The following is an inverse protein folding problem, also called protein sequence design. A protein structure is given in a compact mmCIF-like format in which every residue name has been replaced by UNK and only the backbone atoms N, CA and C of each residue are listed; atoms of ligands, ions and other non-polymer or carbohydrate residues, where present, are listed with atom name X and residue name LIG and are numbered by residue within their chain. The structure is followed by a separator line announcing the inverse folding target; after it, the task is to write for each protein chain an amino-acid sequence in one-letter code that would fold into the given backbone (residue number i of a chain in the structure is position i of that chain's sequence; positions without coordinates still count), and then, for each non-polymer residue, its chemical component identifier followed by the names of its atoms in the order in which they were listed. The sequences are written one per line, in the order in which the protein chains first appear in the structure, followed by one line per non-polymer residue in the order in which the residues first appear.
data_IF_797101179241
#
_entry.id   IF_797101179241
#
_cell.length_a   1.000
_cell.length_b   1.000
_cell.length_c   1.000
_cell.angle_alpha   90.00
_cell.angle_beta   90.00
_cell.angle_gamma   90.00
#
_symmetry.space_group_name_H-M   'P 1'
#
loop_
_entity.id
_entity.type
_entity.pdbx_description
1 polymer ?
#
# COMPACT_ATOMS: atom_id res chain seq x y z
N UNK A 1 0.59 11.35 -15.41
CA UNK A 1 1.63 10.34 -15.03
C UNK A 1 1.48 9.45 -15.99
N UNK A 2 2.15 8.84 -16.36
CA UNK A 2 2.27 7.24 -17.43
C UNK A 2 3.27 6.11 -17.04
N UNK A 3 2.91 5.03 -16.69
CA UNK A 3 3.99 3.93 -16.56
C UNK A 3 3.49 2.95 -17.64
N UNK A 4 4.41 2.45 -18.87
CA UNK A 4 3.88 1.76 -19.97
C UNK A 4 2.85 2.30 -20.61
N UNK A 5 1.88 1.86 -20.70
CA UNK A 5 0.36 1.80 -21.28
C UNK A 5 -0.20 2.45 -20.21
N UNK A 6 -0.09 2.52 -19.36
CA UNK A 6 -1.57 2.87 -17.99
C UNK A 6 -1.01 4.30 -18.00
N UNK A 7 -2.42 4.86 -18.17
CA UNK A 7 -1.94 6.95 -17.66
C UNK A 7 -3.12 6.70 -16.13
N UNK A 8 -2.55 7.34 -15.38
CA UNK A 8 -3.00 7.48 -14.09
C UNK A 8 -3.41 9.67 -14.24
N UNK A 9 -3.64 10.07 -15.16
CA UNK A 9 -4.08 11.54 -14.98
C UNK A 9 -3.12 12.35 -14.35
N UNK A 10 -3.60 13.26 -13.86
CA UNK A 10 -2.04 14.46 -13.00
C UNK A 10 -2.57 13.79 -11.32
N UNK A 11 -1.03 13.88 -10.40
CA UNK A 11 -1.28 13.68 -9.14
C UNK A 11 -1.64 12.34 -8.45
N UNK A 12 -1.78 11.11 -9.20
CA UNK A 12 -2.45 10.44 -8.81
C UNK A 12 -1.75 9.81 -7.47
N UNK A 13 -3.32 9.30 -6.62
CA UNK A 13 -2.71 8.83 -5.57
C UNK A 13 -2.73 6.62 -5.22
N UNK A 14 -1.76 6.27 -4.80
CA UNK A 14 -1.80 4.76 -4.93
C UNK A 14 -1.56 4.12 -3.64
N UNK A 15 -2.13 3.22 -3.98
CA UNK A 15 -2.12 2.08 -2.17
C UNK A 15 -0.85 1.42 -2.24
N UNK A 16 -0.13 1.22 -1.10
CA UNK A 16 0.97 0.86 -0.66
C UNK A 16 1.05 -1.07 -0.58
N UNK A 17 1.65 -1.58 -1.34
CA UNK A 17 1.39 -3.16 -0.89
C UNK A 17 1.42 -3.37 0.49
N UNK A 18 0.80 -3.77 1.43
CA UNK A 18 0.81 -4.09 3.00
C UNK A 18 0.80 -5.73 3.15
N UNK A 19 1.16 -6.44 4.12
CA UNK A 19 0.97 -7.88 4.23
C UNK A 19 0.36 -7.90 4.83
N UNK A 20 -1.11 -8.66 5.04
CA UNK A 20 -2.17 -9.00 5.60
C UNK A 20 -3.42 -7.39 6.03
N UNK A 21 -2.85 -6.74 5.02
CA UNK A 21 -3.94 -5.56 4.85
C UNK A 21 -4.64 -5.14 3.64
N UNK A 22 -3.30 -5.55 2.39
CA UNK A 22 -4.03 -5.25 0.77
C UNK A 22 -4.54 -6.31 0.11
N UNK A 23 -5.32 -7.22 0.71
CA UNK A 23 -6.20 -8.23 0.25
C UNK A 23 -7.55 -7.28 -0.50
N UNK A 24 -7.76 -8.45 -1.56
CA UNK A 24 -8.55 -8.24 -2.66
C UNK A 24 -10.10 -7.22 -2.44
N UNK A 25 -10.49 -7.22 -1.03
CA UNK A 25 -11.77 -6.82 -0.87
C UNK A 25 -11.11 -5.46 -0.45
N UNK A 26 -10.09 -4.96 0.09
CA UNK A 26 -9.81 -4.09 0.76
C UNK A 26 -9.27 -2.75 -0.59
N UNK A 27 -8.51 -3.44 -1.47
CA UNK A 27 -7.87 -3.10 -2.84
C UNK A 27 -9.55 -2.78 -3.63
N UNK A 28 -10.73 -3.15 -3.87
CA UNK A 28 -11.68 -2.95 -4.49
C UNK A 28 -12.19 -1.24 -3.73
N UNK A 29 -11.84 -1.80 -2.54
CA UNK A 29 -12.85 -0.52 -1.84
C UNK A 29 -11.86 0.83 -2.03
N UNK A 30 -10.33 0.81 -2.26
CA UNK A 30 -9.44 1.96 -1.83
C UNK A 30 -9.74 2.28 -3.54
N UNK A 31 -9.55 1.35 -4.34
CA UNK A 31 -9.85 1.82 -6.11
C UNK A 31 -11.23 2.62 -6.04
N UNK A 32 -12.51 2.32 -5.25
CA UNK A 32 -13.54 3.17 -5.22
C UNK A 32 -13.60 4.85 -4.83
N UNK A 33 -12.40 4.39 -3.95
CA UNK A 33 -12.89 5.79 -3.25
C UNK A 33 -11.36 6.49 -3.75
N UNK A 34 -11.08 5.84 -5.05
CA UNK A 34 -9.96 7.07 -5.50
C UNK A 34 -8.74 7.01 -5.76
N UNK A 35 -8.38 5.57 -5.24
CA UNK A 35 -6.82 4.75 -5.50
C UNK A 35 -6.46 4.53 -7.21
N UNK A 36 -5.59 5.73 -7.38
CA UNK A 36 -5.63 5.09 -9.23
C UNK A 36 -4.57 4.09 -9.40
N UNK A 37 -3.75 3.59 -8.41
CA UNK A 37 -2.72 2.17 -8.46
C UNK A 37 -3.05 1.76 -7.38
N UNK A 38 -3.65 -0.04 -7.01
CA UNK A 38 -3.30 -0.84 -6.11
C UNK A 38 -1.95 -1.70 -5.82
N UNK A 39 -1.94 -2.39 -5.46
CA UNK A 39 -0.56 -3.44 -5.05
C UNK A 39 -1.24 -4.37 -4.41
N UNK A 40 -1.14 -5.59 -4.99
CA UNK A 40 -1.52 -7.00 -3.71
C UNK A 40 -0.55 -6.91 -2.27
N UNK A 41 -0.79 -7.60 -1.31
CA UNK A 41 0.50 -8.41 -0.76
C UNK A 41 1.58 -8.74 -1.58
N UNK A 42 2.89 -8.21 -0.77
CA UNK A 42 4.29 -8.74 -1.57
C UNK A 42 4.14 -10.13 -1.00
N UNK A 43 4.91 -11.30 -2.47
CA UNK A 43 4.62 -12.58 -2.20
C UNK A 43 6.26 -13.11 -2.64
N UNK A 44 6.57 -13.88 -1.98
CA UNK A 44 7.95 -14.67 -2.40
C UNK A 44 8.00 -15.43 -3.44
N UNK A 45 9.56 -15.02 -4.11
CA UNK A 45 9.33 -15.80 -5.59
C UNK A 45 9.53 -16.87 -5.26
N UNK A 46 10.17 -17.74 -4.21
CA UNK A 46 10.66 -18.95 -3.66
C UNK A 46 8.91 -19.69 -3.35
N UNK A 47 8.17 -19.21 -2.45
CA UNK A 47 6.56 -19.70 -2.55
C UNK A 47 5.92 -19.54 -4.14
N UNK A 48 6.40 -19.03 -4.66
CA UNK A 48 5.64 -18.89 -6.37
C UNK A 48 5.56 -19.77 -6.86
N UNK A 49 6.85 -20.48 -6.90
CA UNK A 49 8.04 -21.20 -7.66
C UNK A 49 7.23 -22.89 -7.32
N UNK A 50 7.02 -22.72 -5.76
CA UNK A 50 6.78 -23.78 -5.19
C UNK A 50 4.74 -24.16 -5.56
N UNK A 51 4.65 -23.63 -6.04
CA UNK A 51 3.21 -23.28 -6.00
C UNK A 51 2.04 -23.71 -4.90
N UNK A 52 3.06 -22.42 -3.22
CA UNK A 52 2.24 -22.70 -2.40
C UNK A 52 0.95 -21.91 -2.62
N UNK A 53 0.09 -22.62 -2.12
CA UNK A 53 -1.56 -21.98 -2.23
C UNK A 53 -2.06 -21.04 -1.96
N UNK A 54 -1.24 -20.52 -0.48
CA UNK A 54 -2.15 -19.27 -0.08
C UNK A 54 -1.28 -18.16 -0.61
N UNK A 55 0.14 -18.08 -1.10
CA UNK A 55 0.88 -17.64 -1.74
C UNK A 55 -0.12 -17.49 -3.35
N UNK A 56 -0.29 -18.03 -3.87
CA UNK A 56 -0.98 -17.96 -5.48
C UNK A 56 -2.64 -17.03 -5.13
N UNK A 57 -3.01 -17.63 -4.00
CA UNK A 57 -4.30 -17.15 -3.90
C UNK A 57 -4.33 -15.63 -2.88
N UNK A 58 -3.00 -14.85 -2.53
CA UNK A 58 -2.30 -13.55 -2.82
C UNK A 58 -2.34 -12.81 -4.06
N UNK A 59 -1.55 -13.11 -4.86
CA UNK A 59 -1.40 -12.88 -6.57
C UNK A 59 -3.21 -12.59 -7.12
N UNK A 60 -4.17 -13.14 -6.62
CA UNK A 60 -5.59 -13.04 -7.25
C UNK A 60 -5.76 -11.57 -8.01
N UNK A 61 -6.28 -11.80 -8.53
CA UNK A 61 -7.02 -9.74 -9.61
C UNK A 61 -8.42 -10.18 -9.43
N UNK A 62 -9.07 -9.21 -9.02
CA UNK A 62 -10.69 -8.64 -9.42
C UNK A 62 -10.56 -7.38 -10.51
N UNK A 63 -11.06 -7.75 -11.87
CA UNK A 63 -10.79 -6.70 -12.58
C UNK A 63 -11.44 -5.21 -12.10
N UNK A 64 -12.47 -5.49 -11.00
CA UNK A 64 -12.86 -4.23 -10.68
C UNK A 64 -11.54 -3.11 -9.89
N UNK A 65 -10.57 -3.81 -9.64
CA UNK A 65 -9.03 -3.30 -8.94
C UNK A 65 -8.53 -2.82 -9.77
N UNK A 66 -8.62 -2.55 -10.96
CA UNK A 66 -7.37 -2.53 -12.11
C UNK A 66 -7.53 -1.03 -12.03
N UNK A 67 -6.34 -0.70 -12.69
CA UNK A 67 -4.91 -1.38 -12.41
C UNK A 67 -4.34 -1.75 -11.44
N UNK A 68 -3.95 -3.12 -11.25
CA UNK A 68 -3.79 -3.63 -10.14
C UNK A 68 -1.78 -4.43 -10.89
N UNK A 69 -1.01 -4.17 -9.55
CA UNK A 69 0.30 -4.79 -9.62
C UNK A 69 0.12 -5.68 -8.54
N UNK A 70 1.26 -6.67 -8.80
CA UNK A 70 1.32 -8.00 -8.33
C UNK A 70 3.17 -7.78 -7.88
N UNK A 71 3.10 -7.44 -6.29
CA UNK A 71 4.74 -6.97 -6.25
C UNK A 71 5.29 -8.83 -5.07
N UNK A 72 6.82 -8.55 -6.03
CA UNK A 72 7.20 -9.77 -5.48
C UNK A 72 8.26 -9.32 -4.67
N UNK A 73 9.06 -10.13 -4.02
CA UNK A 73 10.35 -10.66 -3.71
C UNK A 73 11.31 -11.98 -3.90
N UNK A 74 12.66 -11.39 -3.60
CA UNK A 74 13.38 -12.59 -3.65
C UNK A 74 15.00 -12.02 -3.41
N UNK A 75 15.83 -12.92 -3.21
CA UNK A 75 17.07 -12.67 -3.17
C UNK A 75 17.97 -13.04 -4.17
N UNK A 76 17.22 -14.11 -5.40
CA UNK A 76 18.20 -14.99 -5.97
C UNK A 76 17.62 -14.74 -7.83
N UNK A 77 18.35 -14.79 -8.47
CA UNK A 77 18.28 -14.25 -9.75
C UNK A 77 17.28 -15.18 -10.55
N UNK A 78 17.73 -16.11 -10.76
CA UNK A 78 16.58 -17.73 -11.65
C UNK A 78 15.45 -17.34 -10.57
N UNK A 79 14.99 -17.58 -8.79
CA UNK A 79 13.64 -17.75 -8.83
C UNK A 79 13.05 -16.50 -8.84
N UNK A 80 13.34 -14.84 -8.89
CA UNK A 80 12.82 -14.31 -8.87
C UNK A 80 12.59 -13.71 -11.19
N UNK A 81 13.23 -14.56 -11.71
CA UNK A 81 13.07 -14.34 -13.09
C UNK A 81 11.69 -15.38 -13.50
N UNK A 82 11.44 -16.45 -12.54
CA UNK A 82 10.66 -17.70 -12.67
C UNK A 82 9.74 -17.17 -12.44
N UNK A 83 9.44 -16.65 -10.98
CA UNK A 83 8.41 -15.88 -10.23
C UNK A 83 7.22 -14.94 -11.37
N UNK A 84 8.09 -13.95 -11.74
CA UNK A 84 7.94 -12.92 -12.74
C UNK A 84 7.10 -13.56 -13.55
N UNK A 85 7.59 -14.86 -14.34
CA UNK A 85 7.06 -15.31 -15.42
C UNK A 85 5.74 -15.98 -14.90
N UNK A 86 5.80 -16.40 -13.86
CA UNK A 86 4.76 -16.84 -13.11
C UNK A 86 3.44 -15.74 -13.07
N UNK A 87 3.63 -15.21 -12.69
CA UNK A 87 3.06 -13.68 -12.23
C UNK A 87 2.58 -13.18 -13.39
N UNK A 88 3.10 -13.23 -14.72
CA UNK A 88 2.93 -12.58 -15.83
C UNK A 88 1.38 -13.30 -16.29
N UNK A 89 1.76 -14.49 -15.98
CA UNK A 89 0.12 -15.39 -16.41
C UNK A 89 -1.23 -14.69 -15.78
N UNK A 90 -0.94 -14.50 -14.46
CA UNK A 90 -2.27 -14.03 -14.00
C UNK A 90 -2.39 -12.43 -14.37
N UNK A 91 -1.78 -12.19 -15.39
CA UNK A 91 -1.94 -10.95 -16.25
C UNK A 91 -2.02 -9.66 -15.44
N UNK A 92 -1.79 -9.29 -14.22
CA UNK A 92 -1.42 -8.05 -13.88
C UNK A 92 -1.27 -6.71 -14.68
N UNK A 93 -1.21 -5.69 -14.31
CA UNK A 93 -1.03 -4.15 -15.11
C UNK A 93 0.17 -4.24 -15.13
N UNK A 94 1.26 -4.31 -13.75
CA UNK A 94 2.57 -4.14 -13.87
C UNK A 94 3.25 -5.32 -12.66
N UNK A 95 4.19 -5.70 -12.77
CA UNK A 95 5.27 -6.30 -12.01
C UNK A 95 5.89 -5.65 -11.01
N UNK A 96 5.66 -5.09 -9.31
CA UNK A 96 6.83 -4.20 -8.64
C UNK A 96 7.54 -5.71 -8.21
N UNK A 97 8.90 -5.14 -7.69
CA UNK A 97 10.12 -5.53 -7.19
C UNK A 97 10.34 -4.86 -5.79
N UNK A 98 9.92 -5.88 -4.93
CA UNK A 98 10.52 -5.22 -3.41
C UNK A 98 11.46 -5.21 -2.89
N UNK A 99 12.34 -4.32 -2.95
CA UNK A 99 13.75 -3.66 -2.13
C UNK A 99 13.33 -3.06 -0.89
N UNK A 100 12.22 -2.94 -0.57
CA UNK A 100 12.08 -1.98 0.60
C UNK A 100 11.86 -2.56 1.73
N UNK A 101 10.51 -4.06 1.95
CA UNK A 101 10.39 -4.20 3.49
C UNK A 101 11.46 -5.06 4.02
N UNK A 102 11.24 -4.05 5.25
CA UNK A 102 12.09 -4.09 6.33
C UNK A 102 12.33 -5.41 7.26
N UNK A 103 11.06 -5.93 7.59
CA UNK A 103 11.01 -7.14 8.62
C UNK A 103 12.28 -8.05 8.23
N UNK A 104 12.77 -8.26 9.40
CA UNK A 104 13.95 -9.26 10.28
C UNK A 104 13.84 -10.51 9.41
N UNK A 105 12.62 -11.41 9.27
CA UNK A 105 12.35 -12.56 8.82
C UNK A 105 12.24 -12.30 6.87
N UNK A 106 12.41 -11.18 6.33
CA UNK A 106 12.46 -10.81 4.89
C UNK A 106 13.40 -10.18 4.90
N UNK A 107 14.07 -9.14 5.34
CA UNK A 107 15.30 -8.31 4.82
C UNK A 107 16.83 -8.89 5.74
N UNK A 108 16.51 -9.76 7.15
CA UNK A 108 17.85 -10.55 7.63
C UNK A 108 17.97 -12.01 6.62
N UNK A 109 17.27 -12.54 5.84
CA UNK A 109 17.72 -13.42 4.63
C UNK A 109 17.78 -12.71 3.64
N UNK A 110 18.45 -11.24 3.73
CA UNK A 110 18.88 -10.67 2.06
C UNK A 110 17.83 -10.44 1.12
N UNK A 111 16.55 -10.85 1.38
CA UNK A 111 15.45 -10.55 0.58
C UNK A 111 14.89 -8.65 0.81
N UNK A 112 14.30 -8.45 0.31
CA UNK A 112 13.21 -7.15 0.55
C UNK A 112 14.30 -5.73 0.71
N UNK A 113 14.02 -4.87 1.20
CA UNK A 113 15.31 -3.91 1.73
C UNK A 113 16.91 -4.50 2.34
N UNK A 114 16.97 -6.07 2.52
CA UNK A 114 17.97 -6.65 2.66
C UNK A 114 19.01 -6.32 1.45
N UNK A 115 18.46 -6.25 0.48
CA UNK A 115 18.80 -6.41 -0.77
C UNK A 115 20.18 -5.16 -0.86
N UNK A 116 19.47 -3.85 -0.22
CA UNK A 116 20.31 -2.85 -0.38
C UNK A 116 21.52 -2.88 0.24
N UNK A 117 22.11 -3.60 1.13
CA UNK A 117 23.15 -4.24 1.10
C UNK A 117 24.44 -4.66 0.22
N UNK A 118 23.52 -4.98 -1.27
CA UNK A 118 24.27 -5.93 -2.50
C UNK A 118 23.37 -5.58 -3.63
N UNK A 119 23.93 -4.06 -3.78
CA UNK A 119 23.66 -3.20 -5.11
C UNK A 119 24.09 -4.02 -6.41
N UNK A 120 24.86 -4.83 -6.84
CA UNK A 120 25.48 -5.41 -7.91
C UNK A 120 23.97 -6.56 -7.98
N UNK A 121 23.82 -7.41 -7.00
CA UNK A 121 22.90 -8.11 -6.55
C UNK A 121 21.20 -7.62 -7.27
N UNK A 122 21.52 -6.56 -6.45
CA UNK A 122 19.72 -6.28 -6.54
C UNK A 122 19.48 -5.38 -7.75
N UNK A 123 21.04 -5.35 -8.63
CA UNK A 123 20.51 -4.27 -10.50
C UNK A 123 20.12 -6.04 -11.40
N UNK A 124 21.50 -7.16 -10.83
CA UNK A 124 21.17 -7.77 -11.76
C UNK A 124 19.73 -8.76 -11.83
N UNK A 125 18.88 -8.89 -10.76
CA UNK A 125 17.63 -9.58 -10.52
C UNK A 125 17.06 -8.67 -10.95
N UNK A 126 16.74 -6.80 -10.84
CA UNK A 126 16.15 -6.03 -11.86
C UNK A 126 16.32 -6.37 -12.93
N UNK A 127 16.98 -6.25 -13.71
CA UNK A 127 17.60 -6.52 -15.20
C UNK A 127 17.00 -7.71 -15.96
N UNK A 128 17.46 -8.79 -15.06
CA UNK A 128 16.60 -10.14 -16.04
C UNK A 128 15.59 -10.44 -15.80
N UNK A 129 14.82 -9.59 -14.62
CA UNK A 129 13.72 -9.58 -14.29
C UNK A 129 12.86 -9.00 -15.77
N UNK A 130 12.74 -7.69 -15.53
CA UNK A 130 13.09 -7.05 -16.87
C UNK A 130 13.07 -7.18 -18.50
N UNK A 131 13.84 -8.39 -18.84
CA UNK A 131 14.29 -8.69 -20.00
C UNK A 131 13.19 -9.92 -19.86
N UNK A 132 12.93 -10.53 -19.04
CA UNK A 132 12.28 -12.05 -19.18
C UNK A 132 10.48 -11.63 -19.22
N UNK A 133 10.07 -10.70 -19.30
CA UNK A 133 8.32 -10.24 -18.88
C UNK A 133 8.44 -9.09 -19.77
N UNK A 134 6.93 -8.87 -20.33
CA UNK A 134 6.34 -7.76 -21.56
C UNK A 134 5.93 -7.18 -20.31
N UNK A 135 5.09 -7.89 -19.51
CA UNK A 135 4.82 -6.98 -18.46
C UNK A 135 5.27 -5.95 -17.47
N UNK A 136 5.41 -4.44 -17.70
CA UNK A 136 5.66 -3.48 -17.18
C UNK A 136 6.51 -3.61 -15.67
N UNK A 137 7.74 -3.66 -15.18
CA UNK A 137 8.10 -4.33 -14.35
C UNK A 137 8.26 -2.58 -13.31
N UNK A 138 8.41 -2.43 -11.80
CA UNK A 138 8.69 -1.46 -11.34
C UNK A 138 9.04 -1.94 -10.14
N UNK A 139 9.75 -0.99 -9.30
CA UNK A 139 10.75 -0.81 -8.08
C UNK A 139 10.01 -0.26 -6.97
N UNK A 140 9.63 -0.90 -5.62
CA UNK A 140 9.67 -0.26 -4.22
C UNK A 140 11.10 -0.38 -3.63
N UNK A 141 11.44 0.61 -2.98
CA UNK A 141 12.43 0.96 -2.21
C UNK A 141 12.70 1.18 -0.94
N UNK A 142 13.63 2.08 -0.26
CA UNK A 142 13.99 2.52 0.56
C UNK A 142 15.18 3.49 0.24
N UNK A 143 15.82 4.59 1.46
CA UNK A 143 16.55 5.64 0.86
C UNK A 143 18.16 4.90 1.06
N UNK A 144 17.98 3.82 1.77
CA UNK A 144 19.28 2.69 2.23
C UNK A 144 19.08 1.53 3.05
N UNK A 145 20.26 1.19 3.73
CA UNK A 145 20.05 -0.09 4.84
C UNK A 145 19.83 1.13 6.21
N UNK A 146 20.99 1.82 6.38
CA UNK A 146 20.51 2.75 7.64
C UNK A 146 21.34 4.33 6.80
N UNK A 147 21.80 5.39 8.23
CA UNK A 147 22.17 6.70 7.65
C UNK A 147 23.74 6.55 6.84
N UNK A 148 24.42 5.60 7.24
CA UNK A 148 25.70 5.84 7.11
C UNK A 148 25.65 4.81 5.62
N UNK A 149 24.87 4.70 5.08
CA UNK A 149 24.80 3.96 3.64
C UNK A 149 23.56 4.31 3.01
N UNK A 150 23.28 5.13 2.36
CA UNK A 150 22.14 6.25 1.49
C UNK A 150 22.57 5.95 0.36
N UNK A 151 21.69 5.09 -0.37
CA UNK A 151 22.33 4.94 -1.75
C UNK A 151 20.97 5.15 -3.26
N UNK A 152 20.06 6.10 -2.33
CA UNK A 152 19.37 5.98 -3.26
C UNK A 152 19.58 7.04 -4.37
N UNK A 153 20.03 7.90 -3.99
CA UNK A 153 20.66 8.80 -5.35
C UNK A 153 20.93 8.48 -6.73
N UNK A 154 21.98 7.77 -6.24
CA UNK A 154 22.49 6.92 -7.88
C UNK A 154 21.99 5.45 -8.13
N UNK A 155 21.20 4.80 -7.20
CA UNK A 155 20.26 3.62 -7.23
C UNK A 155 19.08 3.73 -8.26
N UNK A 156 18.85 4.96 -8.20
CA UNK A 156 17.26 5.33 -8.62
C UNK A 156 17.89 5.39 -10.61
N UNK A 157 18.86 6.18 -10.36
CA UNK A 157 19.68 5.84 -12.62
C UNK A 157 19.96 4.48 -12.55
N UNK A 158 20.46 4.25 -11.66
CA UNK A 158 20.96 2.34 -12.04
C UNK A 158 19.87 1.51 -12.49
N UNK A 159 18.54 1.57 -11.45
CA UNK A 159 17.25 1.01 -11.74
C UNK A 159 16.74 1.17 -12.96
N UNK A 160 16.76 2.82 -13.41
CA UNK A 160 16.35 3.19 -14.65
C UNK A 160 16.64 2.77 -15.96
N UNK A 161 18.26 2.29 -16.01
CA UNK A 161 18.95 2.09 -16.63
C UNK A 161 18.78 0.55 -16.39
N UNK A 162 18.39 -0.85 -15.63
CA UNK A 162 17.78 -1.50 -16.10
C UNK A 162 16.26 -2.10 -16.86
N UNK A 163 15.89 -0.87 -16.86
CA UNK A 163 14.97 -0.54 -18.10
C UNK A 163 13.39 -0.64 -16.68
N UNK A 164 13.00 -0.56 -15.76
CA UNK A 164 12.10 -0.23 -14.50
C UNK A 164 11.65 0.93 -15.41
N UNK A 165 9.96 0.61 -15.07
CA UNK A 165 8.62 1.70 -15.89
C UNK A 165 8.42 3.06 -14.60
N UNK A 166 8.68 2.78 -13.44
CA UNK A 166 8.46 3.39 -12.24
C UNK A 166 8.87 3.10 -11.09
N UNK A 167 9.77 4.10 -10.08
CA UNK A 167 10.79 3.87 -8.69
C UNK A 167 9.50 4.24 -7.67
N UNK A 168 9.70 3.57 -6.72
CA UNK A 168 8.67 3.95 -5.75
C UNK A 168 9.62 4.12 -4.67
N UNK A 169 9.48 5.19 -3.59
CA UNK A 169 10.84 5.21 -2.60
C UNK A 169 10.43 5.71 -1.29
N UNK A 170 10.35 4.80 0.04
CA UNK A 170 10.07 5.01 0.74
C UNK A 170 11.31 5.78 1.94
N UNK A 171 10.86 7.04 2.00
CA UNK A 171 12.05 8.36 2.41
C UNK A 171 12.22 7.86 4.04
N UNK A 172 12.75 6.24 4.17
CA UNK A 172 13.51 5.85 5.50
C UNK A 172 14.39 5.10 4.75
N UNK A 173 15.35 4.67 5.92
CA UNK A 173 16.25 3.52 5.35
C UNK A 173 15.49 2.23 6.32
N UNK A 174 16.03 1.13 6.39
CA UNK A 174 15.86 0.03 6.77
C UNK A 174 15.90 -0.19 7.69
N UNK A 175 17.29 0.39 8.68
CA UNK A 175 17.14 0.60 9.98
C UNK A 175 16.10 1.10 10.71
N UNK A 176 15.75 2.90 10.29
CA UNK A 176 15.05 2.98 11.20
C UNK A 176 13.39 2.49 10.77
N UNK A 177 13.21 1.54 10.19
CA UNK A 177 11.70 0.96 9.93
C UNK A 177 10.27 2.20 9.99
N UNK A 178 9.90 2.33 10.87
CA UNK A 178 9.16 3.25 11.17
C UNK A 178 9.01 4.19 12.19
N UNK A 179 10.14 4.02 12.74
CA UNK A 179 10.68 5.31 13.53
C UNK A 179 11.02 6.05 12.90
N UNK A 180 10.75 7.77 13.73
CA UNK A 180 11.52 9.10 13.04
C UNK A 180 10.27 9.59 12.09
N UNK A 181 10.62 10.51 11.48
CA UNK A 181 9.88 10.65 10.38
C UNK A 181 10.66 10.31 9.02
N UNK A 182 9.90 10.40 7.62
CA UNK A 182 10.56 10.33 6.23
C UNK A 182 11.21 11.52 6.03
N UNK A 183 12.04 10.97 5.63
CA UNK A 183 12.91 12.18 4.58
C UNK A 183 12.59 12.29 3.10
N UNK A 184 12.01 13.41 2.99
CA UNK A 184 10.97 13.23 1.70
C UNK A 184 12.03 14.33 0.52
N UNK A 185 13.29 14.95 1.34
CA UNK A 185 14.37 15.38 0.82
C UNK A 185 15.05 14.98 -0.51
N UNK A 186 15.29 13.60 -0.24
CA UNK A 186 15.80 12.70 -1.10
C UNK A 186 15.03 12.45 -1.71
N UNK A 187 14.04 12.47 -2.18
CA UNK A 187 13.13 12.09 -3.19
C UNK A 187 12.86 13.05 -3.78
N UNK A 188 13.00 13.97 -3.58
CA UNK A 188 12.70 15.07 -4.31
C UNK A 188 13.85 15.62 -5.00
N UNK A 189 15.28 15.42 -4.60
CA UNK A 189 16.45 14.79 -5.02
C UNK A 189 16.42 14.47 -6.62
N UNK A 190 16.14 13.01 -6.12
CA UNK A 190 15.85 11.58 -7.46
C UNK A 190 15.04 12.71 -8.09
N UNK A 191 13.99 13.14 -8.13
CA UNK A 191 12.68 13.64 -9.19
C UNK A 191 13.47 14.86 -9.93
N UNK A 192 14.26 15.42 -9.14
CA UNK A 192 14.91 17.05 -9.86
C UNK A 192 16.25 16.34 -10.82
N UNK A 193 16.55 15.45 -10.47
CA UNK A 193 18.08 15.09 -11.16
C UNK A 193 17.34 14.42 -12.46
N UNK A 194 18.14 15.83 -13.08
CA UNK A 194 17.72 15.67 -15.34
C UNK A 194 18.20 14.20 -15.75
N UNK A 195 18.76 13.29 -15.39
CA UNK A 195 18.56 12.17 -15.95
C UNK A 195 18.17 11.10 -15.79
N UNK A 196 17.08 11.47 -14.49
CA UNK A 196 15.95 10.42 -14.31
C UNK A 196 14.55 10.93 -15.09
N UNK A 197 14.24 9.83 -16.31
CA UNK A 197 13.42 10.04 -17.14
C UNK A 197 11.99 8.68 -16.38
N UNK A 198 12.07 8.40 -15.86
CA UNK A 198 10.80 7.84 -15.44
C UNK A 198 10.10 8.35 -14.08
N UNK A 199 8.31 8.04 -14.14
CA UNK A 199 7.99 8.48 -12.89
C UNK A 199 8.62 8.31 -11.80
N UNK A 200 8.42 9.07 -10.65
CA UNK A 200 9.33 9.19 -8.72
C UNK A 200 7.67 9.05 -8.00
N UNK A 201 7.65 8.18 -7.62
CA UNK A 201 6.38 7.67 -6.77
C UNK A 201 6.95 8.15 -4.92
N UNK A 202 6.33 8.91 -4.78
CA UNK A 202 6.68 9.38 -2.81
C UNK A 202 5.59 8.65 -2.32
N UNK A 203 6.94 8.02 -0.51
CA UNK A 203 5.94 7.27 -0.11
C UNK A 203 6.37 7.35 1.37
N UNK A 204 5.94 7.64 2.51
CA UNK A 204 5.94 7.50 3.60
C UNK A 204 5.46 8.75 4.23
N UNK A 205 4.77 8.56 5.80
CA UNK A 205 4.14 9.74 6.38
C UNK A 205 3.11 10.34 6.12
N UNK A 206 2.61 10.00 4.74
CA UNK A 206 1.34 10.85 4.19
C UNK A 206 0.12 10.36 5.19
N UNK A 207 -0.34 10.81 5.45
CA UNK A 207 -1.35 11.04 6.69
C UNK A 207 -3.00 11.51 6.64
N UNK A 208 -2.61 12.99 6.00
CA UNK A 208 -3.45 13.83 5.62
C UNK A 208 -3.18 14.26 4.11
N UNK A 209 -4.60 15.22 3.89
CA UNK A 209 -4.97 15.50 2.55
C UNK A 209 -3.53 16.67 1.94
N UNK A 210 -3.10 17.85 3.23
CA UNK A 210 -2.74 18.69 3.11
C UNK A 210 -1.17 18.05 2.61
N UNK A 211 -0.79 17.10 3.69
CA UNK A 211 0.52 16.26 3.22
C UNK A 211 0.74 15.50 1.55
N UNK A 212 -0.55 15.01 1.39
CA UNK A 212 -0.89 14.35 0.05
C UNK A 212 -0.31 15.89 -0.99
N UNK A 213 -0.76 16.46 -0.76
CA UNK A 213 -0.69 17.93 -1.58
C UNK A 213 0.40 18.54 -1.65
N UNK A 214 1.31 18.67 -0.49
CA UNK A 214 3.00 19.10 -0.38
C UNK A 214 3.86 18.35 -0.87
N UNK A 215 3.32 16.99 -1.07
CA UNK A 215 4.15 15.84 -1.40
C UNK A 215 4.77 16.23 -3.31
N UNK A 216 3.36 16.63 -3.60
CA UNK A 216 3.65 16.61 -4.95
C UNK A 216 4.00 18.16 -4.81
N UNK A 217 3.69 19.14 -4.53
CA UNK A 217 3.97 20.68 -4.29
C UNK A 217 5.42 21.12 -4.08
N UNK A 218 6.21 20.29 -3.19
CA UNK A 218 7.43 20.42 -3.07
C UNK A 218 8.40 19.54 -3.20
N UNK A 219 8.14 18.71 -3.20
CA UNK A 219 8.98 17.35 -3.92
C UNK A 219 9.00 17.33 -5.10
N UNK A 220 8.05 17.77 -5.88
CA UNK A 220 7.42 17.51 -7.63
C UNK A 220 7.17 15.96 -8.12
N UNK A 221 6.93 15.01 -6.96
CA UNK A 221 6.84 13.11 -7.00
C UNK A 221 5.69 13.16 -8.45
N UNK A 222 5.65 12.52 -9.08
CA UNK A 222 5.05 12.62 -10.33
C UNK A 222 3.45 11.34 -9.67
N UNK A 223 3.61 10.53 -8.39
CA UNK A 223 2.66 10.27 -7.78
C UNK A 223 3.05 9.87 -6.03
N UNK A 224 2.21 10.15 -5.47
CA UNK A 224 1.61 9.66 -3.86
C UNK A 224 1.41 8.19 -3.56
N UNK A 225 2.34 7.42 -2.88
CA UNK A 225 1.93 6.48 -2.69
C UNK A 225 1.30 6.28 -0.71
N UNK A 226 -0.08 6.08 -0.73
CA UNK A 226 -0.15 6.09 0.74
C UNK A 226 0.10 4.75 1.80
N UNK A 227 0.39 4.15 2.44
CA UNK A 227 0.26 3.41 3.20
C UNK A 227 -0.44 2.93 4.70
N UNK A 228 0.07 3.33 5.63
CA UNK A 228 -0.80 3.00 7.29
C UNK A 228 -1.96 3.86 7.13
N UNK A 229 -2.19 4.99 6.69
CA UNK A 229 -3.22 6.28 6.95
C UNK A 229 -4.54 5.26 6.02
N UNK A 230 -4.87 4.30 5.34
CA UNK A 230 -5.78 3.77 4.84
C UNK A 230 -6.18 2.82 5.24
N UNK A 231 -5.51 2.15 6.71
CA UNK A 231 -5.68 1.02 7.80
C UNK A 231 -7.48 1.57 8.34
N UNK A 232 -8.36 0.58 7.83
CA UNK A 232 -9.52 1.07 8.28
C UNK A 232 -10.27 2.57 7.72
N UNK A 233 -9.65 2.80 6.83
CA UNK A 233 -10.06 4.38 6.50
C UNK A 233 -9.97 4.24 4.66
N UNK A 234 -10.63 3.04 4.03
CA UNK A 234 -10.11 3.45 2.38
C UNK A 234 -10.78 4.64 1.76
N UNK A 235 -11.73 5.36 2.48
CA UNK A 235 -11.69 6.55 1.89
C UNK A 235 -11.73 7.73 2.40
N UNK A 236 -9.45 7.51 2.55
CA UNK A 236 -8.98 8.48 3.22
C UNK A 236 -8.25 8.87 1.33
N UNK A 237 -8.28 8.11 0.34
CA UNK A 237 -8.19 8.58 -0.97
C UNK A 237 -9.15 9.26 -2.05
N UNK A 238 -10.12 9.33 -1.33
CA UNK A 238 -11.19 10.64 -1.53
C UNK A 238 -11.60 11.86 -0.75
N UNK A 239 -10.62 11.81 0.03
CA UNK A 239 -10.47 13.17 1.23
C UNK A 239 -9.01 13.45 0.68
N UNK A 240 -8.52 12.65 0.25
CA UNK A 240 -7.16 13.38 -0.17
C UNK A 240 -7.18 14.36 -1.98
N UNK A 241 -7.87 13.13 -2.58
CA UNK A 241 -8.43 13.76 -3.96
C UNK A 241 -9.05 14.90 -3.95
N UNK A 242 -10.10 15.16 -3.47
CA UNK A 242 -10.99 16.09 -3.56
C UNK A 242 -10.40 18.00 -2.98
N UNK A 243 -9.28 17.37 -1.84
CA UNK A 243 -8.66 18.75 -1.29
C UNK A 243 -7.60 19.20 -2.24
N UNK A 244 -6.96 18.07 -3.10
CA UNK A 244 -6.04 18.17 -4.47
C UNK A 244 -6.54 19.10 -5.44
N UNK A 245 -7.87 18.74 -5.78
CA UNK A 245 -8.61 19.16 -7.14
C UNK A 245 -9.14 20.48 -6.58
N UNK A 246 -8.97 20.34 -5.52
CA UNK A 246 -9.83 22.15 -4.82
C UNK A 246 -11.40 21.22 -4.99
N UNK A 247 -12.01 20.12 -4.90
CA UNK A 247 -13.20 19.90 -4.76
C UNK A 247 -14.46 20.02 -3.85
N UNK A 248 -15.15 20.39 -3.88
CA UNK A 248 -16.44 20.36 -2.82
C UNK A 248 -16.51 19.10 -2.24
N UNK A 249 -16.32 18.62 -1.35
CA UNK A 249 -16.31 17.18 -0.90
C UNK A 249 -17.73 17.08 0.38
N UNK A 250 -18.53 16.18 0.16
CA UNK A 250 -19.74 15.77 1.15
C UNK A 250 -18.71 14.86 1.73
N UNK A 251 -18.49 15.30 3.45
CA UNK A 251 -17.57 14.13 4.11
C UNK A 251 -18.86 13.52 4.38
N UNK A 252 -18.06 12.00 4.39
CA UNK A 252 -18.89 10.88 4.78
C UNK A 252 -19.18 10.48 6.40
N UNK A 253 -20.26 10.80 6.51
CA UNK A 253 -21.51 10.47 7.89
C UNK A 253 -20.41 9.04 8.75
N UNK A 254 -20.74 9.03 9.93
CA UNK A 254 -20.21 8.16 10.60
C UNK A 254 -20.97 6.94 10.05
N UNK A 255 -22.29 6.87 9.72
CA UNK A 255 -22.92 5.85 9.13
C UNK A 255 -22.53 5.16 7.56
N UNK A 256 -21.81 6.43 6.89
CA UNK A 256 -21.02 6.02 5.75
C UNK A 256 -20.09 4.68 6.31
N UNK A 257 -19.02 5.51 6.83
CA UNK A 257 -17.91 4.66 7.12
C UNK A 257 -18.40 3.93 7.69
N UNK A 258 -19.38 3.44 8.67
CA UNK A 258 -19.40 2.06 9.06
C UNK A 258 -19.92 1.01 8.18
N UNK A 259 -20.95 1.86 7.59
CA UNK A 259 -21.32 0.61 6.73
C UNK A 259 -20.29 0.23 4.86
N UNK A 260 -19.12 0.66 4.99
CA UNK A 260 -17.76 0.94 4.22
C UNK A 260 -17.49 -0.34 4.87
N UNK A 261 -17.02 -0.61 6.17
CA UNK A 261 -16.64 -1.56 7.11
C UNK A 261 -17.25 -2.75 7.07
N UNK A 262 -18.51 -2.80 7.14
CA UNK A 262 -19.34 -3.85 6.73
C UNK A 262 -19.31 -4.51 5.95
N UNK A 263 -18.99 -3.83 4.65
CA UNK A 263 -19.02 -4.17 3.13
C UNK A 263 -17.76 -4.98 3.19
N UNK A 264 -16.56 -4.25 3.59
CA UNK A 264 -15.23 -4.95 3.94
C UNK A 264 -15.44 -6.22 4.35
N UNK A 265 -16.28 -6.28 5.68
CA UNK A 265 -16.37 -7.78 6.59
C UNK A 265 -17.09 -8.60 5.41
N UNK A 266 -18.09 -8.44 5.15
CA UNK A 266 -18.66 -8.91 4.00
C UNK A 266 -18.24 -9.83 2.83
N UNK A 267 -17.09 -9.15 2.28
CA UNK A 267 -16.14 -8.98 0.92
C UNK A 267 -15.31 -10.11 1.33
N UNK A 268 -14.58 -10.11 2.30
CA UNK A 268 -13.93 -10.74 2.92
C UNK A 268 -14.15 -12.52 3.06
N UNK A 269 -15.35 -12.05 4.28
CA UNK A 269 -16.21 -13.72 4.45
C UNK A 269 -16.75 -14.36 3.47
N UNK A 270 -17.23 -13.69 2.66
CA UNK A 270 -17.83 -14.15 1.32
C UNK A 270 -16.46 -14.91 0.55
N UNK A 271 -15.41 -14.16 0.16
CA UNK A 271 -14.42 -14.47 -0.98
C UNK A 271 -13.65 -15.83 -0.02
N UNK A 272 -13.16 -15.80 1.12
CA UNK A 272 -12.53 -16.77 1.90
C UNK A 272 -13.17 -17.67 2.63
N UNK A 273 -13.78 -17.21 3.93
CA UNK A 273 -14.15 -18.15 4.91
C UNK A 273 -14.81 -17.37 6.05
N UNK A 274 -15.81 -17.58 7.15
CA UNK A 274 -16.22 -16.35 8.11
C UNK A 274 -15.20 -16.52 8.99
N UNK A 275 -14.36 -17.45 9.38
CA UNK A 275 -13.19 -17.14 10.07
C UNK A 275 -12.06 -16.40 9.47
N UNK A 276 -11.51 -16.57 8.26
CA UNK A 276 -10.45 -16.02 8.21
C UNK A 276 -10.38 -14.34 7.85
N UNK A 277 -11.86 -13.90 6.92
CA UNK A 277 -12.91 -13.00 6.42
C UNK A 277 -12.91 -12.38 7.67
N UNK A 278 -13.06 -12.56 9.17
CA UNK A 278 -12.77 -11.48 10.21
C UNK A 278 -11.67 -11.62 10.53
N UNK A 279 -10.50 -11.99 11.03
CA UNK A 279 -9.49 -11.95 10.80
C UNK A 279 -8.68 -10.93 9.95
N UNK A 280 -9.18 -10.95 9.10
CA UNK A 280 -8.40 -10.10 7.96
C UNK A 280 -9.04 -8.67 8.64
N UNK A 281 -10.22 -8.32 8.44
CA UNK A 281 -11.41 -7.12 8.65
C UNK A 281 -10.68 -6.86 10.38
N UNK A 282 -11.12 -7.22 11.04
CA UNK A 282 -10.72 -6.95 12.59
C UNK A 282 -9.70 -6.13 12.84
N UNK A 283 -8.19 -6.36 11.88
CA UNK A 283 -7.46 -5.31 11.93
C UNK A 283 -7.93 -3.61 11.39
N UNK A 284 -8.21 -3.68 10.47
CA UNK A 284 -9.02 -2.76 9.93
C UNK A 284 -9.67 -1.93 10.75
N UNK A 285 -10.60 -2.91 11.67
CA UNK A 285 -11.64 -2.12 12.56
C UNK A 285 -11.03 -1.34 13.39
N UNK A 286 -10.31 -2.27 14.25
CA UNK A 286 -9.26 -2.27 15.43
C UNK A 286 -8.32 -0.85 14.99
N UNK A 287 -8.19 -0.42 14.38
CA UNK A 287 -7.50 0.54 13.39
C UNK A 287 -7.93 1.90 13.00
N UNK A 288 -9.58 1.73 12.57
CA UNK A 288 -9.80 2.67 12.13
C UNK A 288 -10.06 3.97 12.90
N UNK A 289 -9.80 4.99 12.49
CA UNK A 289 -9.88 6.24 13.18
C UNK A 289 -11.21 7.02 13.43
N UNK A 290 -11.97 6.33 12.91
CA UNK A 290 -13.92 6.45 13.06
C UNK A 290 -14.07 6.58 14.49
N UNK A 291 -13.67 5.24 15.06
CA UNK A 291 -13.70 4.89 16.55
C UNK A 291 -12.94 5.58 17.68
N UNK A 292 -12.29 6.59 17.29
CA UNK A 292 -11.75 7.80 18.14
C UNK A 292 -12.51 8.64 18.44
N UNK A 293 -13.05 8.76 19.95
CA UNK A 293 -14.08 9.64 20.60
C UNK A 293 -15.12 9.15 21.19
N UNK A 294 -15.22 7.49 20.83
CA UNK A 294 -16.22 6.99 21.18
C UNK A 294 -15.85 6.11 22.85
N UNK A 295 -17.26 6.44 23.47
CA UNK A 295 -17.16 6.19 24.81
C UNK A 295 -16.20 4.21 24.95
N UNK A 296 -15.56 4.22 25.80
CA UNK A 296 -14.61 3.15 26.12
C UNK A 296 -13.92 2.50 24.90
N UNK A 297 -13.68 3.06 24.07
CA UNK A 297 -12.93 2.48 22.77
C UNK A 297 -12.03 0.93 23.04
N UNK A 298 -11.46 1.35 24.37
CA UNK A 298 -10.81 0.46 24.71
C UNK A 298 -11.48 -0.79 24.92
N UNK A 299 -12.17 -1.28 25.26
CA UNK A 299 -13.09 -2.08 25.66
C UNK A 299 -13.96 -2.96 24.28
N UNK A 300 -14.07 -1.59 23.41
CA UNK A 300 -14.86 -1.85 22.19
C UNK A 300 -13.70 -2.62 21.08
N UNK A 301 -12.36 -1.76 21.14
CA UNK A 301 -10.97 -2.26 20.16
C UNK A 301 -11.06 -3.87 20.34
N UNK A 302 -10.87 -4.11 22.16
CA UNK A 302 -10.42 -5.46 22.40
C UNK A 302 -11.61 -6.09 21.95
N UNK A 303 -13.16 -6.18 21.96
CA UNK A 303 -14.63 -7.11 21.54
C UNK A 303 -14.13 -7.64 20.52
N UNK A 304 -13.96 -5.90 19.05
CA UNK A 304 -13.49 -6.38 17.84
C UNK A 304 -12.35 -7.43 17.83
N UNK A 305 -11.14 -7.36 18.34
CA UNK A 305 -10.35 -8.22 17.70
C UNK A 305 -10.60 -9.57 18.48
N UNK A 306 -11.54 -9.49 19.43
CA UNK A 306 -11.91 -11.09 20.16
C UNK A 306 -12.93 -11.51 19.07
N UNK A 307 -13.60 -10.83 18.42
CA UNK A 307 -14.59 -11.63 17.89
C UNK A 307 -14.22 -12.60 16.82
N UNK A 308 -15.62 -13.59 16.81
CA UNK A 308 -15.09 -15.03 15.95
C UNK A 308 -16.02 -14.89 14.91
N UNK A 309 -17.30 -14.48 15.27
CA UNK A 309 -18.23 -14.21 14.30
C UNK A 309 -18.47 -13.13 13.56
N UNK A 310 -19.31 -13.09 12.47
CA UNK A 310 -19.55 -11.94 11.67
C UNK A 310 -21.00 -11.06 12.13
N UNK A 311 -21.84 -11.76 12.81
CA UNK A 311 -22.87 -10.99 14.07
C UNK A 311 -22.15 -10.57 14.63
N UNK A 312 -21.76 -11.09 15.74
CA UNK A 312 -20.81 -10.31 16.93
C UNK A 312 -19.70 -9.10 16.27
N UNK A 313 -19.24 -8.92 15.13
CA UNK A 313 -18.71 -7.89 14.71
C UNK A 313 -19.74 -6.90 14.26
N UNK A 314 -20.63 -7.53 13.44
CA UNK A 314 -21.97 -6.36 12.75
C UNK A 314 -22.63 -5.60 14.72
N UNK A 315 -22.98 -6.43 15.27
CA UNK A 315 -23.35 -6.26 16.38
C UNK A 315 -22.30 -4.94 17.22
N UNK A 316 -21.18 -5.32 17.45
CA UNK A 316 -20.09 -4.24 18.07
C UNK A 316 -20.54 -2.50 16.96
N UNK A 317 -20.44 -3.12 15.41
CA UNK A 317 -19.97 -2.00 14.47
C UNK A 317 -21.77 -1.20 14.76
N UNK A 318 -22.75 -1.93 15.52
CA UNK A 318 -24.08 -0.89 15.63
C UNK A 318 -24.15 -0.76 16.96
N UNK A 319 -23.64 -1.04 18.11
CA UNK A 319 -23.21 -0.39 19.01
C UNK A 319 -22.11 0.65 19.07
N UNK A 320 -21.30 0.88 18.22
CA UNK A 320 -20.49 2.23 17.86
C UNK A 320 -21.44 3.10 16.72
N UNK A 321 -22.08 2.74 16.35
CA UNK A 321 -23.26 3.84 15.37
C UNK A 321 -23.91 4.45 16.25
N UNK A 322 -24.64 3.95 17.30
CA UNK A 322 -25.47 4.53 18.31
C UNK A 322 -25.03 5.57 19.00
N UNK A 323 -23.71 5.07 19.76
CA UNK A 323 -23.17 5.66 20.48
C UNK A 323 -22.03 6.96 20.08
N UNK A 324 -21.69 6.52 18.56
CA UNK A 324 -21.43 7.98 18.02
C UNK A 324 -22.36 9.34 17.67
N UNK A 325 -23.02 8.79 17.21
CA UNK A 325 -24.67 10.33 17.13
C UNK A 325 -25.14 10.53 18.09
N UNK A 326 -25.11 9.83 19.43
CA UNK A 326 -25.68 10.38 20.78
C UNK A 326 -24.66 11.53 20.88
N UNK A 327 -23.26 11.48 20.51
CA UNK A 327 -22.43 12.17 20.81
C UNK A 327 -22.31 13.47 20.14
N UNK A 328 -23.00 13.58 19.08
CA UNK A 328 -22.93 13.93 17.88
C UNK A 328 -24.40 15.16 18.37
N UNK A 329 -25.20 14.84 18.48
CA UNK A 329 -26.57 15.27 19.35
C UNK A 329 -26.36 16.00 20.23
N UNK A 330 -25.44 15.38 21.74
CA UNK A 330 -25.26 16.49 22.44
C UNK A 330 -24.32 17.57 22.42
N UNK A 331 -23.44 17.91 21.37
CA UNK A 331 -22.63 18.83 20.88
C UNK A 331 -23.76 19.75 19.82
N UNK A 332 -24.74 19.72 19.56
CA UNK A 332 -25.32 20.32 18.99
C UNK A 332 -26.72 20.99 19.63
N UNK A 333 -27.18 20.62 20.50
CA UNK A 333 -27.59 21.19 21.56
C UNK A 333 -27.16 22.26 22.62
N UNK A 334 -25.96 22.20 22.78
CA UNK A 334 -24.98 23.16 23.83
C UNK A 334 -24.60 24.67 22.70
N UNK A 335 -24.89 25.04 21.70
CA UNK A 335 -24.41 26.28 20.84
C UNK A 335 -26.36 26.96 20.79
#
# INVERSE_FOLDING_TARGET
MKIGKLDFGERPLFLAPMEDVTDIGFRMLCKRYGAAMVYTEFVSADAIIRSIKSTLDKMSINDAERPVGVQIYGRDVESMVEAARIVERVNPDLIDLNFGCPVKKVAGKGAGSGMLRNIPLLLDITRNVVQAVSTPVTVKTRLGWDNDSLVITELAEQLQDCGIKALTIHGRTRAQMYTGEADWSLIGEVKRNPRIHIPIIGNGDITTPEEAKRAFDDYGVDAVMVGRATFGRPWVFKEMRDYIDNTPSTALTLDDKIDILEEQLRINVERIDEYRGIIHTRRHLASSPIFKGIPDFKSTRIAMLRATKVDELIEILEECRRNGNLNNDATCEGR
#
